data_IF_385134093741
#
_entry.id   IF_385134093741
#
_cell.length_a   1.000
_cell.length_b   1.000
_cell.length_c   1.000
_cell.angle_alpha   90.00
_cell.angle_beta   90.00
_cell.angle_gamma   90.00
#
_symmetry.space_group_name_H-M   'P 1'
#
loop_
_entity.id
_entity.type
_entity.pdbx_description
1 polymer ?
#
# COMPACT_ATOMS: atom_id res chain seq x y z
N UNK A 1 -0.01 1.50 0.68
CA UNK A 1 -1.03 2.69 0.84
C UNK A 1 -2.00 1.96 0.72
N UNK A 2 -3.02 2.27 1.13
CA UNK A 2 -4.65 1.84 1.74
C UNK A 2 -5.78 2.89 1.51
N UNK A 3 -5.23 3.69 1.49
CA UNK A 3 -6.23 5.26 1.59
C UNK A 3 -6.97 5.80 2.89
N UNK A 4 -6.05 5.43 3.44
CA UNK A 4 -6.49 5.75 4.75
C UNK A 4 -5.82 7.20 5.35
N UNK A 5 -5.87 7.76 6.52
CA UNK A 5 -5.14 9.07 6.41
C UNK A 5 -3.67 9.04 6.73
N UNK A 6 -3.13 7.78 7.21
CA UNK A 6 -2.02 7.86 7.51
C UNK A 6 -1.38 7.27 6.00
N UNK A 7 -1.95 6.82 5.03
CA UNK A 7 -1.58 7.45 3.48
C UNK A 7 -1.19 8.45 3.31
N UNK A 8 -2.58 9.41 3.22
CA UNK A 8 -2.29 11.21 3.41
C UNK A 8 -1.16 11.38 4.00
N UNK A 9 -0.86 10.95 5.08
CA UNK A 9 0.26 11.66 6.13
C UNK A 9 1.73 11.10 5.30
N UNK A 10 1.49 9.68 4.85
CA UNK A 10 3.18 9.28 4.37
C UNK A 10 3.14 9.75 3.23
N UNK A 11 2.32 10.01 2.32
CA UNK A 11 2.50 10.98 0.68
C UNK A 11 2.99 12.79 1.16
N UNK A 12 2.40 13.23 1.93
CA UNK A 12 2.83 14.23 2.93
C UNK A 12 4.49 14.76 2.92
N UNK A 13 4.85 13.42 3.89
CA UNK A 13 5.76 13.35 4.01
C UNK A 13 7.16 12.96 2.43
N UNK A 14 6.80 12.32 1.83
CA UNK A 14 6.95 12.36 0.46
C UNK A 14 7.78 13.10 0.27
N UNK A 15 6.85 14.32 -0.28
CA UNK A 15 6.79 15.41 -1.10
C UNK A 15 7.55 16.56 -0.86
N UNK A 16 7.72 16.33 0.61
CA UNK A 16 8.29 17.64 1.72
C UNK A 16 9.65 17.08 2.25
N UNK A 17 10.26 16.13 1.61
CA UNK A 17 11.25 15.79 1.73
C UNK A 17 12.42 15.30 0.55
N UNK A 18 13.26 16.08 0.14
CA UNK A 18 14.06 16.25 -1.08
C UNK A 18 14.87 14.87 -1.48
N UNK A 19 15.30 14.07 -0.29
CA UNK A 19 15.60 12.99 -0.80
C UNK A 19 14.60 11.85 -1.41
N UNK A 20 13.09 11.96 -1.59
CA UNK A 20 12.08 11.73 -2.05
C UNK A 20 11.85 12.13 -3.16
N UNK A 21 12.29 13.69 -3.58
CA UNK A 21 11.91 13.94 -5.09
C UNK A 21 13.38 13.51 -6.06
N UNK A 22 14.40 13.03 -5.46
CA UNK A 22 15.19 12.41 -6.84
C UNK A 22 14.74 12.52 -7.92
N UNK A 23 14.98 12.33 -9.42
CA UNK A 23 14.40 11.65 -10.58
C UNK A 23 15.27 10.37 -10.71
N UNK A 24 15.99 10.17 -9.88
CA UNK A 24 17.05 9.08 -9.76
C UNK A 24 16.23 7.77 -9.52
N UNK A 25 15.02 8.25 -8.09
CA UNK A 25 14.33 7.02 -7.64
C UNK A 25 13.07 6.93 -8.56
N UNK A 26 12.73 5.31 -8.24
CA UNK A 26 11.58 4.85 -8.66
C UNK A 26 10.25 4.34 -7.60
N UNK A 27 9.23 5.07 -8.10
CA UNK A 27 8.19 4.59 -6.83
C UNK A 27 7.23 3.67 -7.54
N UNK A 28 6.51 2.74 -6.72
CA UNK A 28 5.64 1.77 -6.96
C UNK A 28 4.72 2.06 -5.91
N UNK A 29 3.37 2.18 -6.15
CA UNK A 29 2.30 2.37 -5.33
C UNK A 29 1.66 0.93 -4.91
N UNK A 30 1.33 0.28 -4.33
CA UNK A 30 1.15 -0.78 -3.81
C UNK A 30 0.11 -1.16 -2.73
N UNK A 31 -1.35 -1.37 -2.80
CA UNK A 31 -2.52 -2.04 -2.24
C UNK A 31 -2.41 -3.35 -2.19
N UNK A 32 -3.17 -3.90 -0.65
CA UNK A 32 -3.66 -5.22 -1.07
C UNK A 32 -5.18 -5.35 -1.02
N UNK A 33 -5.83 -5.74 -1.36
CA UNK A 33 -7.68 -5.65 -1.38
C UNK A 33 -7.88 -7.11 -0.51
N UNK A 34 -8.34 -7.30 0.71
CA UNK A 34 -8.45 -8.71 1.59
C UNK A 34 -9.46 -9.50 0.87
N UNK A 35 -9.27 -10.51 0.69
CA UNK A 35 -9.97 -11.75 0.07
C UNK A 35 -11.29 -11.71 0.62
N UNK A 36 -12.37 -11.76 -0.17
CA UNK A 36 -13.71 -12.08 0.08
C UNK A 36 -13.93 -13.46 0.28
N UNK A 37 -15.36 -13.34 1.89
CA UNK A 37 -15.19 -15.25 1.89
C UNK A 37 -15.26 -15.94 0.74
N UNK A 38 -15.21 -17.46 0.75
CA UNK A 38 -15.17 -18.09 0.07
C UNK A 38 -16.64 -18.14 -1.09
N UNK A 39 -17.63 -18.28 0.61
CA UNK A 39 -19.26 -18.17 -0.16
C UNK A 39 -19.47 -16.92 -0.72
N UNK A 40 -19.07 -15.46 -0.65
CA UNK A 40 -19.46 -14.53 -1.66
C UNK A 40 -18.46 -14.92 -3.34
N UNK A 41 -17.46 -15.26 -2.91
CA UNK A 41 -16.81 -15.60 -4.23
C UNK A 41 -17.87 -16.55 -4.81
N UNK A 42 -18.33 -17.69 -4.56
CA UNK A 42 -18.50 -18.60 -5.05
C UNK A 42 -20.23 -18.03 -5.64
N UNK A 43 -20.98 -17.19 -4.91
CA UNK A 43 -21.93 -16.94 -5.39
C UNK A 43 -22.02 -15.85 -6.56
N UNK A 44 -21.19 -15.28 -6.96
CA UNK A 44 -20.99 -14.32 -7.63
C UNK A 44 -20.62 -14.34 -8.80
N UNK A 45 -19.34 -15.36 -8.77
CA UNK A 45 -18.56 -15.75 -10.11
C UNK A 45 -17.75 -15.22 -10.08
N UNK A 46 -16.16 -15.69 -11.18
CA UNK A 46 -14.80 -15.08 -10.82
C UNK A 46 -14.76 -13.96 -11.42
N UNK A 47 -15.46 -13.87 -12.62
CA UNK A 47 -15.30 -12.31 -13.43
C UNK A 47 -15.75 -11.39 -12.58
N UNK A 48 -17.17 -11.45 -11.79
CA UNK A 48 -17.58 -10.50 -10.87
C UNK A 48 -16.31 -10.26 -9.91
N UNK A 49 -15.82 -10.68 -9.17
CA UNK A 49 -14.82 -11.23 -8.35
C UNK A 49 -13.60 -10.09 -8.54
N UNK A 50 -12.92 -10.32 -9.41
CA UNK A 50 -11.73 -10.50 -9.97
C UNK A 50 -12.16 -8.36 -10.57
N UNK A 51 -13.15 -8.34 -11.10
CA UNK A 51 -13.70 -7.08 -11.19
C UNK A 51 -13.99 -5.81 -9.96
N UNK A 52 -14.61 -7.02 -8.95
CA UNK A 52 -14.87 -6.01 -7.59
C UNK A 52 -12.80 -5.69 -7.11
N UNK A 53 -11.70 -6.74 -6.94
CA UNK A 53 -10.65 -6.16 -6.85
C UNK A 53 -10.27 -5.18 -7.49
N UNK A 54 -10.18 -5.49 -8.45
CA UNK A 54 -9.45 -4.62 -9.53
C UNK A 54 -10.25 -3.29 -9.25
N UNK A 55 -11.67 -2.80 -9.44
CA UNK A 55 -11.94 -1.40 -8.89
C UNK A 55 -11.72 -1.30 -7.47
N UNK A 56 -12.06 -1.75 -6.19
CA UNK A 56 -11.48 -1.43 -5.14
C UNK A 56 -9.96 -0.79 -5.14
N UNK A 57 -8.97 -2.00 -5.83
CA UNK A 57 -7.38 -1.28 -5.71
C UNK A 57 -7.44 0.15 -6.61
N UNK A 58 -8.06 -0.08 -7.59
CA UNK A 58 -7.89 1.65 -7.83
C UNK A 58 -8.69 2.32 -7.22
N UNK A 59 -9.72 2.29 -6.42
CA UNK A 59 -10.14 3.15 -5.67
C UNK A 59 -9.02 3.77 -4.61
N UNK A 60 -8.39 3.34 -4.32
CA UNK A 60 -6.84 3.41 -3.64
C UNK A 60 -5.75 3.93 -3.97
N UNK A 61 -5.52 3.66 -5.34
CA UNK A 61 -4.55 4.00 -5.83
C UNK A 61 -4.72 4.83 -7.27
N UNK A 62 -5.77 5.25 -7.53
CA UNK A 62 -5.78 5.99 -8.74
C UNK A 62 -5.95 7.99 -7.90
N UNK A 63 -6.54 7.88 -6.66
CA UNK A 63 -5.92 9.10 -5.98
C UNK A 63 -4.50 9.67 -5.24
N UNK A 64 -3.87 8.24 -5.23
CA UNK A 64 -2.04 8.75 -4.78
C UNK A 64 -1.69 8.88 -6.09
N UNK A 65 -1.60 8.18 -7.57
CA UNK A 65 -1.12 8.06 -8.05
C UNK A 65 -1.24 9.50 -9.27
N UNK A 66 -2.41 10.14 -9.09
CA UNK A 66 -2.85 11.76 -9.40
C UNK A 66 -1.94 12.55 -8.22
N UNK A 67 -1.62 12.23 -7.04
CA UNK A 67 -1.29 13.51 -6.37
C UNK A 67 0.26 13.41 -6.42
N UNK A 68 0.81 12.21 -6.74
CA UNK A 68 2.42 12.14 -6.76
C UNK A 68 2.18 12.25 -8.50
N UNK A 69 1.92 12.31 -9.52
CA UNK A 69 1.73 12.94 -10.56
C UNK A 69 1.90 14.41 -10.47
N UNK A 70 1.27 15.31 -9.80
CA UNK A 70 1.05 16.75 -9.39
C UNK A 70 2.28 17.48 -8.84
N UNK A 71 3.24 15.83 -8.31
CA UNK A 71 4.45 16.35 -7.85
C UNK A 71 5.70 15.67 -8.50
N UNK A 72 5.33 15.60 -9.86
CA UNK A 72 6.28 15.25 -10.44
C UNK A 72 7.28 14.04 -10.21
N UNK A 73 6.18 12.69 -9.50
CA UNK A 73 6.48 11.52 -9.06
C UNK A 73 5.94 10.90 -10.49
N UNK A 74 5.92 9.82 -10.80
CA UNK A 74 5.37 9.43 -12.03
C UNK A 74 5.68 7.69 -11.45
N UNK A 75 4.88 7.74 -10.15
CA UNK A 75 4.59 5.95 -9.78
C UNK A 75 3.91 4.92 -10.78
N UNK A 76 4.67 3.70 -10.53
CA UNK A 76 3.86 2.60 -10.99
C UNK A 76 2.47 2.10 -10.18
N UNK A 77 1.68 1.83 -10.26
CA UNK A 77 0.87 1.06 -9.61
C UNK A 77 1.14 -0.54 -9.85
N UNK A 78 0.63 -1.31 -8.30
CA UNK A 78 0.35 -2.37 -8.34
C UNK A 78 -0.67 -3.17 -7.23
N UNK A 79 -1.17 -4.20 -7.17
CA UNK A 79 -2.00 -4.41 -6.46
C UNK A 79 -2.10 -6.04 -6.31
N UNK A 80 -2.39 -6.07 -4.89
CA UNK A 80 -2.94 -7.96 -5.19
C UNK A 80 -3.66 -8.25 -3.77
N UNK A 81 -4.72 -9.35 -3.81
CA UNK A 81 -5.24 -9.63 -2.58
C UNK A 81 -5.01 -10.75 -1.79
N UNK A 82 -5.17 -10.48 -0.32
CA UNK A 82 -4.70 -11.70 0.42
C UNK A 82 -4.03 -10.84 2.04
N UNK A 83 -3.57 -11.31 2.36
CA UNK A 83 -3.19 -10.50 3.59
C UNK A 83 -2.13 -9.49 4.03
N UNK A 84 -2.54 -8.55 4.29
CA UNK A 84 -1.88 -7.12 3.64
C UNK A 84 -0.45 -7.09 4.10
N UNK A 85 -0.15 -7.04 4.85
CA UNK A 85 1.19 -7.74 5.74
C UNK A 85 1.96 -8.67 4.89
N UNK A 86 1.74 -10.34 4.98
CA UNK A 86 2.31 -11.34 4.26
C UNK A 86 2.26 -10.57 2.56
N UNK A 87 1.47 -9.99 2.05
CA UNK A 87 1.86 -9.59 0.73
C UNK A 87 2.57 -8.32 0.26
N UNK A 88 2.52 -7.07 1.27
CA UNK A 88 3.56 -6.18 0.99
C UNK A 88 4.97 -7.21 1.44
N UNK A 89 5.18 -7.72 2.28
CA UNK A 89 6.69 -8.31 2.55
C UNK A 89 6.71 -8.88 1.60
N UNK A 90 6.73 -9.91 0.58
CA UNK A 90 6.16 -10.60 -0.26
C UNK A 90 6.68 -10.23 -1.66
N UNK A 91 6.15 -9.09 -1.83
CA UNK A 91 5.89 -7.88 -3.08
C UNK A 91 7.59 -7.21 -2.85
N UNK A 92 7.82 -6.65 -1.77
CA UNK A 92 8.74 -6.09 -1.38
C UNK A 92 9.99 -7.23 -1.54
N UNK A 93 10.23 -7.96 -1.00
CA UNK A 93 11.38 -9.04 -0.85
C UNK A 93 11.63 -9.90 -2.31
N UNK A 94 10.41 -10.01 -3.06
CA UNK A 94 10.24 -10.49 -4.31
C UNK A 94 10.95 -9.17 -5.73
N UNK A 95 10.82 -7.90 -5.46
CA UNK A 95 11.24 -7.31 -6.37
C UNK A 95 12.18 -6.45 -5.51
N UNK A 96 13.31 -6.27 -6.90
CA UNK A 96 14.42 -5.00 -6.77
C UNK A 96 13.83 -3.32 -5.79
N UNK A 97 13.40 -3.47 -4.82
CA UNK A 97 12.89 -2.66 -4.12
C UNK A 97 13.99 -2.01 -2.60
N UNK A 98 14.56 -1.40 -2.46
CA UNK A 98 15.32 -0.59 -2.00
C UNK A 98 14.81 -0.30 -0.57
N UNK A 99 13.66 0.04 -0.38
CA UNK A 99 12.97 0.79 0.55
C UNK A 99 11.51 0.76 0.36
N UNK A 100 10.60 0.53 1.29
CA UNK A 100 9.15 0.12 2.05
C UNK A 100 8.67 1.17 2.77
N UNK A 101 8.11 2.03 2.19
CA UNK A 101 7.35 3.38 2.95
C UNK A 101 6.27 3.20 3.22
N UNK A 102 5.52 2.89 4.17
CA UNK A 102 4.27 3.13 4.82
C UNK A 102 3.84 3.82 6.19
N UNK A 103 2.39 3.94 6.47
CA UNK A 103 2.17 4.31 7.36
C UNK A 103 2.12 3.10 8.47
N UNK A 104 2.28 4.06 9.51
CA UNK A 104 2.62 3.42 11.09
C UNK A 104 1.58 2.48 11.51
N UNK A 105 0.09 2.96 10.84
CA UNK A 105 -1.34 2.66 10.88
C UNK A 105 -1.94 2.55 9.56
N UNK A 106 -3.26 2.24 9.56
CA UNK A 106 -3.85 1.80 8.71
C UNK A 106 -5.49 1.98 9.00
N UNK A 107 -6.73 1.70 8.68
CA UNK A 107 -7.94 2.24 8.86
C UNK A 107 -8.57 1.56 10.21
N UNK A 108 -7.73 1.06 11.08
CA UNK A 108 -8.04 0.88 12.41
C UNK A 108 -8.18 1.82 13.45
N UNK A 109 -8.83 1.89 14.41
CA UNK A 109 -9.42 3.20 15.56
C UNK A 109 -8.18 2.92 17.08
N UNK A 110 -7.62 1.98 16.86
CA UNK A 110 -6.81 1.38 18.06
C UNK A 110 -5.86 2.98 17.82
N UNK A 111 -5.85 4.09 18.34
CA UNK A 111 -4.86 4.94 18.34
C UNK A 111 -4.15 5.21 20.08
N UNK A 112 -4.49 4.17 20.85
CA UNK A 112 -3.67 3.64 21.59
C UNK A 112 -2.44 3.32 21.39
N UNK A 113 -2.15 2.53 20.10
CA UNK A 113 -1.02 1.57 19.76
C UNK A 113 -0.25 2.19 19.05
N UNK A 114 1.05 1.88 19.10
CA UNK A 114 2.48 2.60 18.66
C UNK A 114 2.28 2.21 17.75
N UNK A 115 1.86 0.98 17.09
CA UNK A 115 1.89 0.39 15.53
C UNK A 115 0.52 -0.11 15.21
N UNK A 116 0.35 -0.06 13.94
CA UNK A 116 -0.77 -1.03 13.08
C UNK A 116 -0.53 -2.25 12.96
N UNK A 117 -1.39 -2.99 13.08
CA UNK A 117 -0.83 -4.71 12.51
C UNK A 117 -0.53 -5.21 11.17
N UNK A 118 -0.35 -4.67 10.39
CA UNK A 118 0.01 -4.54 9.13
C UNK A 118 1.36 -4.02 9.04
N UNK A 119 1.79 -2.89 9.68
CA UNK A 119 3.17 -2.15 9.78
C UNK A 119 3.76 -3.73 10.61
N UNK A 120 3.03 -3.82 11.85
CA UNK A 120 4.00 -5.12 12.76
C UNK A 120 4.34 -6.47 11.68
N UNK A 121 3.10 -6.52 10.79
CA UNK A 121 3.56 -8.02 10.62
C UNK A 121 4.95 -8.25 9.06
N UNK A 122 4.60 -6.45 8.73
CA UNK A 122 5.51 -5.91 7.38
C UNK A 122 7.10 -5.83 7.91
N UNK A 123 7.49 -5.75 9.09
CA UNK A 123 8.55 -5.60 10.13
C UNK A 123 8.84 -7.31 10.34
N UNK A 124 8.02 -7.89 10.83
CA UNK A 124 8.13 -9.20 11.20
C UNK A 124 9.13 -10.08 9.96
N UNK A 125 8.44 -9.66 8.94
CA UNK A 125 8.62 -10.65 7.56
C UNK A 125 9.41 -10.16 6.34
N UNK A 126 9.67 -8.64 6.14
CA UNK A 126 10.21 -8.27 5.14
C UNK A 126 11.04 -8.00 5.47
N UNK A 127 12.91 -7.94 4.71
CA UNK A 127 13.77 -8.36 4.39
C UNK A 127 14.04 -6.74 4.01
N UNK A 128 13.61 -5.98 3.28
CA UNK A 128 13.76 -4.44 2.85
C UNK A 128 13.45 -3.81 3.32
N UNK A 129 14.27 -2.81 4.03
CA UNK A 129 14.25 -1.60 4.93
C UNK A 129 12.84 -0.64 5.11
N UNK A 130 12.27 -0.22 6.05
CA UNK A 130 11.56 0.30 6.05
C UNK A 130 10.92 1.18 7.08
N UNK A 131 10.60 2.11 6.09
CA UNK A 131 10.18 3.63 6.76
C UNK A 131 9.02 4.03 6.87
N UNK A 132 8.74 3.74 8.13
CA UNK A 132 6.81 4.21 8.90
C UNK A 132 6.76 5.56 9.11
N UNK A 133 6.15 5.98 8.78
CA UNK A 133 5.51 7.73 8.60
C UNK A 133 3.95 7.70 10.02
N UNK A 134 4.01 8.71 10.87
CA UNK A 134 3.44 8.49 12.21
C UNK A 134 2.25 9.35 11.57
#
# INVERSE_FOLDING_TARGET
VDGSAYTKKMLAYLITHDLFLSEQNSYTAFTVQAALPPRARAAVGKAIVDKYYSEEAEKVLSPVSKFLLRHRIDAKTSWKTGHAGECIAEFADSGDFDLVIMGSHGHGTLANLVMGSVATQVLAHCKVPVLLVR
#
